data_IF_493238356472
#
_entry.id   IF_493238356472
#
_cell.length_a   1.000
_cell.length_b   1.000
_cell.length_c   1.000
_cell.angle_alpha   90.00
_cell.angle_beta   90.00
_cell.angle_gamma   90.00
#
_symmetry.space_group_name_H-M   'P 1'
#
loop_
_entity.id
_entity.type
_entity.pdbx_description
1 polymer ?
#
# COMPACT_ATOMS: atom_id res chain seq x y z
N UNK A 1 -16.68 4.07 -4.20
CA UNK A 1 -16.84 5.52 -4.70
C UNK A 1 -15.66 6.42 -3.89
N UNK A 2 -15.19 7.27 -5.08
CA UNK A 2 -14.53 8.30 -4.44
C UNK A 2 -14.49 9.40 -3.35
N UNK A 3 -14.02 9.26 -2.28
CA UNK A 3 -14.20 9.96 -0.79
C UNK A 3 -13.74 11.50 -1.23
N UNK A 4 -14.39 12.63 -0.40
CA UNK A 4 -13.52 13.89 -0.34
C UNK A 4 -13.43 14.91 -1.69
N UNK A 5 -14.50 14.27 -2.45
CA UNK A 5 -14.83 14.88 -3.85
C UNK A 5 -15.18 15.85 -4.43
N UNK A 6 -15.25 16.91 -5.26
CA UNK A 6 -16.19 17.64 -5.83
C UNK A 6 -16.23 16.93 -7.88
N UNK A 7 -17.12 16.14 -8.16
CA UNK A 7 -16.90 15.38 -9.45
C UNK A 7 -18.22 16.54 -10.26
N UNK A 8 -17.07 17.09 -11.56
CA UNK A 8 -17.69 17.45 -12.73
C UNK A 8 -17.54 16.53 -13.65
N UNK A 9 -18.04 17.26 -14.75
CA UNK A 9 -18.37 16.37 -15.79
C UNK A 9 -17.83 17.43 -17.28
N UNK A 10 -16.80 16.92 -18.08
CA UNK A 10 -16.29 17.61 -19.26
C UNK A 10 -16.02 16.86 -20.34
N UNK A 11 -16.33 17.19 -21.73
CA UNK A 11 -15.88 16.18 -23.09
C UNK A 11 -14.71 16.70 -22.94
N UNK A 12 -13.55 16.01 -22.76
CA UNK A 12 -12.03 16.16 -23.19
C UNK A 12 -11.82 16.25 -24.14
N UNK A 13 -12.67 15.77 -25.12
CA UNK A 13 -12.75 15.48 -26.76
C UNK A 13 -13.25 17.36 -27.89
N UNK A 14 -14.16 18.00 -26.97
CA UNK A 14 -14.43 18.86 -27.26
C UNK A 14 -13.52 20.44 -27.10
N UNK A 15 -13.59 21.28 -27.85
CA UNK A 15 -13.16 22.15 -27.58
C UNK A 15 -13.19 23.21 -26.03
N UNK A 16 -14.94 23.19 -26.26
CA UNK A 16 -15.50 23.64 -24.92
C UNK A 16 -15.14 22.71 -23.42
N UNK A 17 -15.14 21.38 -23.65
CA UNK A 17 -14.43 21.03 -22.62
C UNK A 17 -13.20 20.85 -22.51
N UNK A 18 -12.16 21.07 -23.18
CA UNK A 18 -10.87 21.39 -22.92
C UNK A 18 -10.64 22.65 -22.50
N UNK A 19 -11.44 23.43 -22.96
CA UNK A 19 -11.44 24.95 -22.52
C UNK A 19 -11.68 25.16 -21.02
N UNK A 20 -12.89 24.53 -20.94
CA UNK A 20 -13.54 24.30 -19.33
C UNK A 20 -12.59 23.71 -18.29
N UNK A 21 -11.31 22.57 -18.60
CA UNK A 21 -9.83 22.14 -18.10
C UNK A 21 -9.14 22.86 -17.62
N UNK A 22 -8.91 23.69 -18.97
CA UNK A 22 -7.93 24.77 -18.97
C UNK A 22 -8.18 25.72 -17.75
N UNK A 23 -9.19 26.22 -17.78
CA UNK A 23 -10.09 27.51 -16.98
C UNK A 23 -10.07 26.51 -15.45
N UNK A 24 -9.81 25.53 -15.07
CA UNK A 24 -9.78 25.13 -13.57
C UNK A 24 -8.38 24.84 -13.25
N UNK A 25 -7.13 24.18 -14.35
CA UNK A 25 -5.81 24.20 -14.08
C UNK A 25 -5.32 25.48 -14.10
N UNK A 26 -5.85 26.82 -14.56
CA UNK A 26 -5.37 27.88 -14.50
C UNK A 26 -4.92 28.54 -12.64
N UNK A 27 -6.17 27.53 -12.06
CA UNK A 27 -6.45 27.83 -10.60
C UNK A 27 -6.15 27.09 -9.84
N UNK A 28 -5.53 25.73 -10.23
CA UNK A 28 -4.81 24.85 -9.90
C UNK A 28 -3.49 24.65 -9.07
N UNK A 29 -3.54 23.73 -7.82
CA UNK A 29 -1.92 23.66 -7.67
C UNK A 29 -1.48 22.41 -8.37
N UNK A 30 -2.04 21.50 -8.20
CA UNK A 30 -1.85 20.15 -9.02
C UNK A 30 -2.86 19.36 -9.85
N UNK A 31 -2.54 19.08 -11.07
CA UNK A 31 -3.26 17.93 -12.02
C UNK A 31 -2.78 16.71 -11.49
N UNK A 32 -3.71 15.80 -11.47
CA UNK A 32 -3.37 14.20 -11.33
C UNK A 32 -4.11 13.31 -13.03
N UNK A 33 -3.08 13.01 -13.46
CA UNK A 33 -3.98 12.08 -14.30
C UNK A 33 -3.41 10.56 -14.66
N UNK A 34 -3.81 9.53 -15.08
CA UNK A 34 -3.32 8.29 -14.93
C UNK A 34 -3.52 7.88 -16.45
N UNK A 35 -3.49 8.29 -17.56
CA UNK A 35 -3.64 7.88 -18.71
C UNK A 35 -2.41 7.20 -19.59
N UNK A 36 -2.16 7.01 -20.32
CA UNK A 36 -1.06 6.40 -20.93
C UNK A 36 -0.27 7.74 -21.59
N UNK A 37 0.68 7.58 -21.75
CA UNK A 37 1.76 8.97 -22.49
C UNK A 37 1.07 9.24 -23.63
N UNK A 38 1.02 10.75 -23.48
CA UNK A 38 0.74 10.81 -25.37
C UNK A 38 -0.82 11.45 -24.84
N UNK A 39 -1.30 10.88 -24.65
CA UNK A 39 -3.19 10.84 -24.10
C UNK A 39 -3.43 12.18 -24.27
N UNK A 40 -3.03 12.97 -22.87
CA UNK A 40 -3.23 14.69 -22.69
C UNK A 40 -2.79 15.17 -23.56
N UNK A 41 -1.55 15.49 -24.17
CA UNK A 41 -1.15 15.94 -25.07
C UNK A 41 -1.95 16.45 -26.73
N UNK A 42 -2.48 14.75 -27.01
CA UNK A 42 -3.51 14.72 -27.73
C UNK A 42 -4.25 15.54 -27.67
N UNK A 43 -4.83 15.62 -26.39
CA UNK A 43 -6.08 16.67 -25.86
C UNK A 43 -5.86 17.81 -25.76
N UNK A 44 -4.89 18.49 -25.60
CA UNK A 44 -4.61 19.91 -25.43
C UNK A 44 -4.60 19.76 -24.41
N UNK A 45 -4.04 18.73 -23.45
CA UNK A 45 -4.10 19.39 -21.94
C UNK A 45 -2.57 18.48 -21.02
N UNK A 46 -1.28 18.39 -22.22
CA UNK A 46 -0.47 17.98 -21.80
C UNK A 46 0.20 18.99 -20.52
N UNK A 47 1.38 18.78 -20.24
CA UNK A 47 1.98 20.01 -19.23
C UNK A 47 2.70 21.05 -20.18
N UNK A 48 2.91 21.15 -21.41
CA UNK A 48 3.19 22.45 -22.71
C UNK A 48 2.16 23.35 -22.00
N UNK A 49 0.91 22.56 -22.43
CA UNK A 49 -0.50 23.55 -22.52
C UNK A 49 -0.93 24.19 -21.41
N UNK A 50 -0.81 23.16 -20.32
CA UNK A 50 -0.98 23.40 -18.54
C UNK A 50 -0.26 24.66 -18.22
N UNK A 51 1.37 24.87 -18.44
CA UNK A 51 2.01 25.98 -18.18
C UNK A 51 2.02 26.99 -19.05
N UNK A 52 1.11 27.08 -20.29
CA UNK A 52 0.77 28.09 -20.93
C UNK A 52 0.08 28.92 -19.80
N UNK A 53 -0.89 28.32 -19.31
CA UNK A 53 -2.00 28.81 -18.61
C UNK A 53 -1.80 29.12 -16.46
N UNK A 54 -0.71 28.12 -16.36
CA UNK A 54 -0.23 27.90 -15.05
C UNK A 54 0.96 27.10 -14.40
N UNK A 55 2.29 27.97 -14.61
CA UNK A 55 3.68 27.75 -14.98
C UNK A 55 3.87 27.30 -13.17
N UNK A 56 3.10 27.40 -12.03
CA UNK A 56 2.96 27.19 -11.23
C UNK A 56 2.16 25.22 -10.60
N UNK A 57 1.85 25.44 -11.67
CA UNK A 57 1.02 23.84 -11.63
C UNK A 57 1.95 22.69 -11.55
N UNK A 58 1.70 21.60 -10.20
CA UNK A 58 2.43 20.19 -10.52
C UNK A 58 1.51 19.42 -10.74
N UNK A 59 2.53 19.39 -11.96
CA UNK A 59 1.33 18.28 -13.43
C UNK A 59 1.80 16.80 -12.73
N UNK A 60 1.06 15.84 -12.42
CA UNK A 60 1.78 14.51 -11.48
C UNK A 60 0.54 13.57 -12.54
N UNK A 61 1.84 12.46 -13.09
CA UNK A 61 1.47 11.65 -14.17
C UNK A 61 1.93 10.40 -13.36
N UNK A 62 0.35 9.23 -13.08
CA UNK A 62 0.42 8.18 -13.02
C UNK A 62 -0.06 7.29 -13.58
N UNK A 63 1.56 6.16 -13.79
CA UNK A 63 1.62 5.70 -14.85
C UNK A 63 1.95 3.80 -14.05
N UNK A 64 2.31 3.26 -14.80
CA UNK A 64 2.66 1.66 -14.67
C UNK A 64 4.28 1.71 -15.15
N UNK A 65 4.31 1.72 -16.07
CA UNK A 65 5.86 1.33 -17.04
C UNK A 65 6.36 2.80 -17.16
N UNK A 66 5.86 4.49 -16.64
CA UNK A 66 6.35 5.24 -16.75
C UNK A 66 6.35 6.26 -18.47
N UNK A 67 6.89 7.55 -18.39
CA UNK A 67 6.62 8.55 -19.26
C UNK A 67 7.00 8.13 -21.31
N UNK A 68 8.80 7.20 -20.67
CA UNK A 68 9.22 6.73 -21.29
C UNK A 68 9.70 4.91 -21.63
N UNK A 69 10.69 4.75 -22.57
CA UNK A 69 11.05 3.34 -22.38
C UNK A 69 10.22 2.38 -23.23
N UNK A 70 10.41 1.23 -23.76
CA UNK A 70 10.03 0.62 -24.65
C UNK A 70 8.16 0.02 -24.62
N UNK A 71 8.08 0.02 -23.09
CA UNK A 71 6.62 -0.61 -22.52
C UNK A 71 6.01 0.48 -22.42
N UNK A 72 6.15 2.00 -22.06
CA UNK A 72 5.70 2.77 -22.35
C UNK A 72 4.16 3.32 -22.25
N UNK A 73 4.06 2.81 -23.96
CA UNK A 73 3.09 2.23 -24.58
C UNK A 73 1.74 1.14 -24.14
N UNK A 74 2.92 -0.06 -23.51
CA UNK A 74 1.79 -1.26 -23.16
C UNK A 74 0.52 -0.71 -22.26
N UNK A 75 -0.39 -1.59 -22.73
CA UNK A 75 -1.32 -1.80 -21.53
C UNK A 75 -0.31 -3.06 -20.67
N UNK A 76 -1.07 -2.76 -19.29
CA UNK A 76 -0.73 -3.56 -17.99
C UNK A 76 -1.78 -2.88 -16.66
N UNK A 77 -1.58 -4.01 -15.61
CA UNK A 77 -2.51 -3.93 -14.28
C UNK A 77 -1.65 -3.67 -13.38
N UNK A 78 -1.03 -3.75 -11.86
CA UNK A 78 -0.68 -3.91 -10.72
C UNK A 78 0.65 -4.77 -11.04
N UNK A 79 -0.19 -6.48 -11.50
CA UNK A 79 0.80 -7.82 -11.31
C UNK A 79 1.51 -7.53 -12.54
N UNK A 80 1.03 -6.84 -13.45
CA UNK A 80 2.40 -6.72 -15.00
C UNK A 80 3.70 -6.10 -14.59
N UNK A 81 2.80 -5.30 -13.97
CA UNK A 81 4.46 -3.68 -13.36
C UNK A 81 5.20 -4.86 -12.35
N UNK A 82 4.88 -5.46 -11.26
CA UNK A 82 5.59 -6.10 -10.09
C UNK A 82 6.36 -7.45 -10.78
N UNK A 83 5.75 -8.07 -11.75
CA UNK A 83 5.79 -9.35 -12.35
C UNK A 83 7.59 -8.78 -12.97
N UNK A 84 7.72 -7.38 -13.38
CA UNK A 84 9.14 -7.23 -14.41
C UNK A 84 9.98 -6.53 -13.02
N UNK A 85 10.15 -6.57 -11.95
CA UNK A 85 11.04 -6.23 -11.23
C UNK A 85 11.07 -7.07 -10.12
N UNK A 86 11.14 -8.55 -9.82
CA UNK A 86 11.02 -9.66 -9.48
C UNK A 86 10.46 -9.52 -8.26
N UNK A 87 9.34 -8.61 -7.91
CA UNK A 87 8.53 -8.41 -6.49
C UNK A 87 7.96 -9.62 -6.56
N UNK A 88 7.16 -9.79 -7.06
CA UNK A 88 6.03 -10.67 -7.92
C UNK A 88 6.57 -12.41 -7.77
N UNK A 89 7.65 -12.68 -8.50
CA UNK A 89 8.54 -13.61 -8.08
C UNK A 89 9.00 -14.12 -6.50
N UNK A 90 9.13 -13.36 -5.74
CA UNK A 90 9.37 -13.23 -4.13
C UNK A 90 8.41 -13.53 -3.46
N UNK A 91 6.87 -13.67 -4.29
CA UNK A 91 5.69 -13.62 -2.72
C UNK A 91 5.08 -14.82 -2.96
N UNK A 92 4.96 -15.89 -2.44
CA UNK A 92 4.11 -17.06 -2.13
C UNK A 92 5.14 -18.33 -1.50
N UNK A 93 4.26 -19.81 -1.42
CA UNK A 93 5.00 -20.57 -1.09
C UNK A 93 5.67 -21.11 -1.69
N UNK A 94 7.20 -21.99 -0.99
CA UNK A 94 8.04 -22.86 -1.87
C UNK A 94 7.04 -23.69 -2.60
N UNK A 95 7.89 -23.95 -3.84
CA UNK A 95 7.33 -25.27 -4.46
C UNK A 95 6.04 -24.98 -5.17
N UNK A 96 5.10 -23.96 -4.97
CA UNK A 96 3.80 -23.49 -5.83
C UNK A 96 4.18 -22.23 -6.68
N UNK A 97 3.09 -21.80 -7.22
CA UNK A 97 3.45 -20.67 -8.45
C UNK A 97 2.99 -18.95 -7.65
N UNK A 98 4.12 -18.12 -8.13
CA UNK A 98 3.92 -16.74 -7.41
C UNK A 98 2.09 -16.51 -7.33
N UNK A 99 1.86 -16.10 -6.30
CA UNK A 99 0.41 -15.13 -5.34
C UNK A 99 0.51 -13.83 -5.86
N UNK A 100 -0.43 -13.20 -6.44
CA UNK A 100 -0.55 -11.38 -6.49
C UNK A 100 -0.72 -10.98 -5.31
N UNK A 101 -0.25 -9.99 -4.43
CA UNK A 101 -0.25 -9.64 -3.32
C UNK A 101 -1.76 -8.31 -3.13
N UNK A 102 -2.02 -9.02 -3.46
CA UNK A 102 -3.78 -8.25 -4.08
C UNK A 102 -3.39 -7.35 -5.09
N UNK A 103 -2.88 -5.65 -5.01
CA UNK A 103 -2.97 -4.90 -6.06
C UNK A 103 -1.81 -3.98 -4.68
N UNK A 104 -1.83 -4.23 -3.44
CA UNK A 104 -1.18 -3.61 -2.64
C UNK A 104 0.34 -2.81 -3.03
N UNK A 105 0.65 -3.56 -3.85
CA UNK A 105 2.64 -3.24 -4.29
C UNK A 105 2.67 -2.50 -5.22
N UNK A 106 2.04 -2.79 -6.26
CA UNK A 106 1.67 -1.77 -7.60
C UNK A 106 1.21 -0.11 -7.32
N UNK A 107 0.00 -0.69 -7.34
CA UNK A 107 -1.27 0.33 -7.64
C UNK A 107 -0.92 1.24 -6.52
N UNK A 108 -0.62 1.15 -5.01
CA UNK A 108 -0.77 1.56 -4.01
C UNK A 108 0.39 1.89 -3.66
N UNK A 109 1.50 0.55 -2.79
CA UNK A 109 2.79 1.12 -1.89
C UNK A 109 3.44 1.75 -3.22
N UNK A 110 3.81 1.21 -3.91
CA UNK A 110 4.86 1.50 -5.34
C UNK A 110 4.00 2.74 -6.16
N UNK A 111 2.92 2.79 -6.26
CA UNK A 111 2.43 3.92 -7.36
C UNK A 111 1.91 4.97 -6.63
N UNK A 112 0.28 5.02 -5.89
CA UNK A 112 -0.06 6.45 -5.78
C UNK A 112 0.72 7.00 -4.20
N UNK A 113 1.25 6.15 -3.84
CA UNK A 113 2.36 6.87 -2.25
C UNK A 113 3.34 7.45 -3.19
N UNK A 114 3.84 6.78 -4.00
CA UNK A 114 4.90 7.80 -4.54
C UNK A 114 4.59 8.89 -5.20
N UNK A 115 3.30 9.03 -5.69
CA UNK A 115 2.85 9.88 -6.52
C UNK A 115 2.76 11.10 -5.66
N UNK A 116 1.73 10.96 -4.31
CA UNK A 116 1.92 11.71 -3.10
C UNK A 116 2.66 12.43 -2.57
N UNK A 117 4.39 11.46 -2.21
CA UNK A 117 5.50 11.79 -1.98
C UNK A 117 5.88 12.98 -2.61
N UNK A 118 5.38 12.64 -4.42
CA UNK A 118 6.41 13.41 -5.41
C UNK A 118 5.71 14.69 -5.61
N UNK A 119 3.81 14.81 -5.21
CA UNK A 119 3.28 15.82 -5.40
C UNK A 119 3.72 16.94 -3.79
N UNK A 120 3.43 16.42 -3.04
CA UNK A 120 4.00 16.92 -1.50
C UNK A 120 5.73 17.61 -1.42
N UNK A 121 6.78 16.88 -2.22
CA UNK A 121 7.53 17.28 -2.42
C UNK A 121 8.06 18.36 -3.36
N UNK A 122 7.39 18.40 -4.20
CA UNK A 122 7.58 19.15 -5.71
C UNK A 122 6.31 21.00 -5.16
N UNK A 123 5.89 20.58 -4.18
CA UNK A 123 4.56 21.70 -3.33
C UNK A 123 5.50 22.42 -2.66
N UNK A 124 6.32 21.48 -1.84
CA UNK A 124 7.94 22.16 -1.08
C UNK A 124 8.59 22.89 -1.79
N UNK A 125 9.00 22.32 -2.86
CA UNK A 125 10.25 23.20 -3.79
C UNK A 125 9.58 24.41 -4.64
N UNK A 126 8.18 24.35 -4.86
CA UNK A 126 7.73 25.42 -5.41
C UNK A 126 7.53 26.72 -4.25
N UNK A 127 7.73 26.32 -2.70
CA UNK A 127 7.98 27.62 -1.95
C UNK A 127 8.91 28.56 -2.34
N UNK A 128 9.43 28.04 -2.87
CA UNK A 128 11.25 28.88 -3.29
C UNK A 128 11.12 28.82 -4.69
N UNK A 129 10.73 27.80 -5.71
CA UNK A 129 11.34 28.14 -6.99
C UNK A 129 10.17 29.70 -7.80
N UNK A 130 9.02 29.16 -6.56
CA UNK A 130 7.85 29.43 -7.32
C UNK A 130 6.90 28.93 -8.52
N UNK A 131 7.83 27.77 -9.01
CA UNK A 131 7.23 27.45 -9.70
C UNK A 131 7.02 25.56 -9.99
N UNK A 132 5.94 25.20 -10.92
CA UNK A 132 5.62 24.04 -10.63
C UNK A 132 6.80 23.20 -11.73
N UNK A 133 6.33 21.69 -11.88
CA UNK A 133 7.26 20.85 -12.83
C UNK A 133 5.95 19.59 -12.87
N UNK A 134 6.90 18.85 -13.49
CA UNK A 134 6.18 17.66 -14.04
C UNK A 134 6.68 16.39 -12.77
N UNK A 135 5.48 15.70 -12.23
CA UNK A 135 6.06 14.09 -11.28
C UNK A 135 5.80 13.12 -12.95
N UNK A 136 6.56 12.29 -13.02
CA UNK A 136 6.31 11.02 -13.94
C UNK A 136 6.24 9.63 -12.33
N UNK A 137 5.34 9.64 -12.18
CA UNK A 137 5.64 8.55 -10.43
C UNK A 137 5.38 7.08 -11.89
N UNK A 138 5.98 6.07 -11.91
CA UNK A 138 5.66 4.83 -12.20
C UNK A 138 5.90 4.13 -11.51
N UNK A 139 4.62 3.12 -11.26
CA UNK A 139 4.65 1.92 -10.58
C UNK A 139 5.57 0.81 -10.52
N UNK A 140 6.55 0.85 -11.68
CA UNK A 140 7.71 -0.42 -11.54
C UNK A 140 8.54 0.55 -10.99
N UNK A 141 8.93 1.83 -11.07
CA UNK A 141 10.02 2.46 -10.30
C UNK A 141 9.45 2.90 -8.62
N UNK A 142 8.75 2.91 -8.13
CA UNK A 142 7.88 3.38 -6.82
C UNK A 142 7.63 1.78 -6.35
N UNK A 143 7.57 0.92 -6.86
CA UNK A 143 7.46 -0.82 -5.91
C UNK A 143 9.16 -1.12 -5.85
N UNK A 144 9.84 -1.05 -7.16
CA UNK A 144 11.59 -1.31 -6.33
C UNK A 144 11.88 -0.50 -5.57
N UNK A 145 11.80 0.80 -5.23
CA UNK A 145 11.97 1.73 -4.10
C UNK A 145 11.65 1.15 -2.42
N UNK A 146 10.09 0.40 -2.82
CA UNK A 146 9.39 0.16 -1.54
C UNK A 146 10.26 -0.94 -1.41
N UNK A 147 10.73 -2.19 -2.22
CA UNK A 147 11.32 -3.49 -1.42
C UNK A 147 12.53 -3.51 -1.53
N UNK A 148 13.52 -1.74 -1.62
CA UNK A 148 14.70 -2.03 -1.38
C UNK A 148 15.37 -2.11 -0.58
N UNK A 149 14.78 -2.69 0.79
CA UNK A 149 15.88 -3.67 1.83
C UNK A 149 15.64 -5.07 1.09
N UNK A 150 15.41 -6.06 0.57
CA UNK A 150 15.64 -7.12 -0.41
C UNK A 150 16.51 -6.68 -1.22
N UNK A 151 16.71 -5.87 -2.24
CA UNK A 151 17.94 -4.93 -3.00
C UNK A 151 19.39 -5.34 -1.73
N UNK A 152 19.08 -4.66 -0.93
CA UNK A 152 20.70 -4.61 -0.22
C UNK A 152 20.27 -5.95 0.62
N UNK A 153 19.17 -6.71 1.16
CA UNK A 153 19.39 -7.96 1.77
C UNK A 153 20.41 -9.06 0.79
N UNK A 154 20.20 -8.79 -0.49
CA UNK A 154 20.65 -9.91 -1.71
C UNK A 154 21.87 -9.81 -1.90
N UNK A 155 22.20 -8.00 -1.71
CA UNK A 155 23.51 -7.46 -2.33
C UNK A 155 24.56 -8.21 -1.47
N UNK A 156 23.87 -8.42 0.08
CA UNK A 156 25.12 -8.73 1.49
C UNK A 156 24.79 -10.57 1.63
N UNK A 157 23.54 -10.66 0.81
CA UNK A 157 23.75 -12.45 1.08
C UNK A 157 22.78 -12.97 2.13
N UNK A 158 22.02 -12.47 2.41
CA UNK A 158 20.79 -12.29 3.59
C UNK A 158 19.68 -12.52 2.83
N UNK A 159 19.67 -12.41 1.23
CA UNK A 159 18.55 -13.14 1.21
C UNK A 159 18.74 -13.52 -0.50
N UNK A 160 17.92 -14.55 -1.04
CA UNK A 160 18.02 -15.54 -2.03
C UNK A 160 16.80 -15.04 -2.72
N UNK A 161 17.30 -15.85 -4.28
CA UNK A 161 16.06 -15.40 -5.10
C UNK A 161 14.84 -16.99 -5.05
N UNK A 162 15.09 -17.44 -4.00
CA UNK A 162 14.00 -18.66 -4.07
C UNK A 162 12.95 -18.48 -2.97
N UNK A 163 11.82 -18.53 -3.70
CA UNK A 163 10.53 -17.82 -2.62
C UNK A 163 10.15 -19.14 -1.90
N UNK A 164 9.97 -18.02 -0.75
CA UNK A 164 9.21 -18.94 0.35
C UNK A 164 10.56 -19.79 1.20
N UNK A 165 11.92 -19.43 1.33
CA UNK A 165 13.10 -19.85 1.92
C UNK A 165 13.46 -18.73 3.11
N UNK A 166 13.25 -17.06 2.80
CA UNK A 166 13.68 -16.39 3.28
C UNK A 166 13.23 -15.97 4.97
N UNK A 167 13.46 -14.79 5.41
CA UNK A 167 13.20 -15.10 6.79
C UNK A 167 11.64 -13.94 6.97
N UNK A 168 11.48 -13.70 5.72
CA UNK A 168 10.40 -12.45 5.70
C UNK A 168 9.37 -12.83 4.88
N UNK A 169 9.52 -14.20 4.35
CA UNK A 169 8.57 -14.52 2.99
C UNK A 169 8.08 -15.97 3.55
N UNK A 170 7.75 -15.89 4.52
CA UNK A 170 7.38 -17.19 5.37
C UNK A 170 7.94 -18.53 5.39
N UNK A 171 9.81 -18.21 4.75
CA UNK A 171 10.46 -19.64 5.37
C UNK A 171 10.82 -19.64 6.76
N UNK A 172 10.81 -18.62 7.33
CA UNK A 172 11.21 -18.84 8.95
C UNK A 172 10.14 -19.21 9.32
N UNK A 173 10.39 -20.12 10.78
CA UNK A 173 9.07 -20.91 11.76
C UNK A 173 8.63 -19.76 12.31
N UNK A 174 9.59 -19.08 12.86
CA UNK A 174 9.34 -17.51 13.75
C UNK A 174 8.44 -16.36 12.89
N UNK A 175 8.55 -16.66 11.58
CA UNK A 175 7.82 -15.17 10.50
C UNK A 175 6.87 -15.77 10.08
N UNK A 176 6.07 -16.02 9.93
CA UNK A 176 4.69 -16.89 9.44
C UNK A 176 3.78 -17.20 10.36
N UNK A 177 2.53 -17.33 8.96
CA UNK A 177 1.38 -17.79 9.88
C UNK A 177 0.89 -19.59 10.60
N UNK A 178 0.00 -19.79 11.15
CA UNK A 178 0.20 -21.03 11.45
C UNK A 178 -1.59 -21.08 11.74
N UNK A 179 -2.06 -22.66 11.31
CA UNK A 179 -3.61 -22.54 11.32
C UNK A 179 -3.81 -23.76 13.35
N UNK A 180 -4.69 -22.67 13.28
CA UNK A 180 -5.07 -23.12 14.78
C UNK A 180 -6.52 -23.93 15.19
N UNK A 181 -6.65 -24.51 16.44
CA UNK A 181 -7.73 -25.96 16.51
C UNK A 181 -8.94 -25.41 15.95
N UNK A 182 -9.64 -24.04 15.63
CA UNK A 182 -11.13 -23.21 14.82
C UNK A 182 -10.52 -23.50 12.87
N UNK A 183 -9.78 -23.66 12.98
CA UNK A 183 -9.26 -23.50 11.65
C UNK A 183 -8.60 -21.89 10.99
N UNK A 184 -8.85 -21.05 12.21
CA UNK A 184 -8.32 -19.68 11.92
C UNK A 184 -6.82 -19.82 11.90
N UNK A 185 -6.49 -18.66 12.18
CA UNK A 185 -4.42 -18.36 12.11
C UNK A 185 -4.13 -17.63 13.10
N UNK A 186 -2.69 -17.62 13.51
CA UNK A 186 -2.26 -16.90 14.42
C UNK A 186 -1.47 -16.36 13.43
N UNK A 187 -0.47 -15.07 13.62
CA UNK A 187 0.37 -14.49 12.81
C UNK A 187 1.59 -14.71 13.99
N UNK A 188 2.70 -15.35 13.30
CA UNK A 188 4.32 -14.68 14.01
C UNK A 188 4.92 -14.13 13.30
N UNK A 189 5.47 -13.43 14.32
CA UNK A 189 6.89 -12.28 13.86
C UNK A 189 8.03 -12.25 14.46
N UNK A 190 8.03 -13.45 15.64
CA UNK A 190 8.49 -13.22 16.82
C UNK A 190 10.35 -13.19 16.12
N UNK A 191 11.11 -12.50 15.65
CA UNK A 191 12.20 -12.28 14.84
C UNK A 191 13.53 -12.17 15.66
N UNK A 192 13.42 -11.16 17.00
CA UNK A 192 14.27 -11.26 17.85
C UNK A 192 14.31 -12.05 19.22
N UNK A 193 15.27 -13.08 19.55
CA UNK A 193 15.30 -13.66 20.45
C UNK A 193 14.75 -13.40 21.73
N UNK A 194 14.43 -12.59 22.39
CA UNK A 194 13.62 -12.79 23.60
C UNK A 194 12.23 -12.33 23.22
N UNK A 195 11.93 -12.17 22.04
CA UNK A 195 10.38 -12.42 21.91
C UNK A 195 9.90 -13.83 21.52
N UNK A 196 10.97 -14.71 20.52
CA UNK A 196 10.75 -15.90 20.45
C UNK A 196 11.26 -16.71 21.38
N UNK A 197 11.61 -16.41 22.70
CA UNK A 197 11.67 -16.75 24.19
C UNK A 197 10.06 -16.50 25.32
N UNK A 198 9.37 -15.39 24.44
CA UNK A 198 8.45 -15.20 25.01
C UNK A 198 7.10 -16.18 24.24
N UNK A 199 7.04 -16.22 23.33
CA UNK A 199 6.01 -17.14 22.47
C UNK A 199 6.45 -18.63 22.85
N UNK A 200 7.63 -18.79 23.18
CA UNK A 200 7.81 -20.34 23.72
C UNK A 200 7.37 -20.61 24.68
N UNK A 201 7.55 -19.33 25.42
CA UNK A 201 7.12 -19.66 27.06
C UNK A 201 5.34 -19.52 26.83
N UNK A 202 4.88 -19.04 25.91
CA UNK A 202 3.08 -18.64 25.73
C UNK A 202 2.66 -20.05 25.49
N UNK A 203 3.60 -20.58 24.15
CA UNK A 203 2.79 -22.25 24.19
C UNK A 203 3.74 -23.10 24.88
N UNK A 204 4.27 -23.00 26.28
CA UNK A 204 4.53 -23.82 26.87
C UNK A 204 5.50 -24.84 26.55
N UNK A 205 5.59 -24.42 25.26
CA UNK A 205 7.51 -24.94 25.13
C UNK A 205 8.81 -24.82 25.78
N UNK A 206 9.58 -25.84 26.00
CA UNK A 206 10.65 -25.53 26.74
C UNK A 206 11.78 -25.57 25.97
N UNK A 207 12.69 -24.51 25.27
CA UNK A 207 13.70 -24.31 24.04
C UNK A 207 14.79 -24.94 23.75
N UNK A 208 15.27 -25.94 25.50
CA UNK A 208 16.34 -26.83 25.34
C UNK A 208 15.42 -27.64 24.70
N UNK A 209 14.55 -28.35 24.18
CA UNK A 209 13.98 -29.30 23.63
C UNK A 209 13.84 -29.34 22.04
N UNK A 210 14.14 -28.17 21.54
CA UNK A 210 13.94 -27.63 20.26
C UNK A 210 15.01 -27.24 19.29
N UNK A 211 15.04 -26.98 18.40
CA UNK A 211 16.25 -26.63 17.30
C UNK A 211 16.39 -25.17 17.79
N UNK A 212 17.52 -24.77 17.30
CA UNK A 212 18.00 -23.45 17.57
C UNK A 212 17.11 -22.75 16.44
N UNK A 213 16.69 -21.13 17.05
CA UNK A 213 15.73 -20.51 16.05
C UNK A 213 16.27 -19.81 14.97
N UNK A 214 17.55 -19.94 14.86
CA UNK A 214 18.41 -19.13 13.35
C UNK A 214 18.86 -20.63 13.06
N UNK A 215 18.77 -21.94 12.98
CA UNK A 215 19.41 -22.85 12.64
C UNK A 215 18.45 -23.30 11.37
N UNK A 216 18.78 -22.90 9.81
CA UNK A 216 18.08 -22.83 8.66
C UNK A 216 17.85 -24.60 8.73
N UNK A 217 18.98 -25.78 8.80
CA UNK A 217 18.59 -26.66 8.47
C UNK A 217 17.65 -27.79 9.00
N UNK A 218 17.42 -26.72 10.36
CA UNK A 218 16.07 -28.03 11.48
C UNK A 218 14.80 -27.14 11.32
N UNK A 219 14.88 -25.81 10.61
CA UNK A 219 13.19 -25.02 10.65
C UNK A 219 12.18 -25.71 9.83
N UNK A 220 12.22 -27.23 8.94
CA UNK A 220 11.65 -28.05 9.12
C UNK A 220 10.76 -28.11 10.69
N UNK A 221 11.48 -29.00 11.35
CA UNK A 221 11.12 -29.69 12.41
C UNK A 221 10.72 -28.51 13.90
N UNK A 222 11.30 -27.21 13.47
CA UNK A 222 10.81 -26.28 14.56
C UNK A 222 9.95 -25.68 13.90
N UNK A 223 9.09 -26.00 12.87
CA UNK A 223 7.93 -25.63 12.17
C UNK A 223 6.96 -26.35 12.08
N UNK A 224 7.02 -27.93 12.74
CA UNK A 224 6.58 -28.78 12.75
C UNK A 224 5.92 -28.97 14.36
N UNK A 225 6.87 -28.33 15.36
CA UNK A 225 6.24 -28.30 16.53
C UNK A 225 5.60 -26.94 17.09
N UNK A 226 5.64 -26.21 16.38
CA UNK A 226 5.04 -24.77 16.36
C UNK A 226 3.76 -25.15 16.03
N UNK A 227 3.64 -25.83 14.66
CA UNK A 227 2.23 -26.40 14.17
C UNK A 227 1.81 -27.07 15.09
N UNK A 228 2.49 -28.24 15.43
CA UNK A 228 1.53 -29.07 16.72
C UNK A 228 1.17 -28.24 18.00
N UNK A 229 1.52 -26.95 18.07
CA UNK A 229 1.52 -25.99 19.20
C UNK A 229 0.23 -25.15 19.12
N UNK A 230 0.54 -24.29 18.24
CA UNK A 230 -0.99 -23.73 17.87
C UNK A 230 -2.30 -24.36 17.95
N UNK A 231 -2.12 -25.71 16.63
CA UNK A 231 -2.94 -26.40 16.76
C UNK A 231 -3.68 -26.90 17.99
N UNK A 232 -3.18 -26.83 19.08
CA UNK A 232 -4.33 -27.59 19.94
C UNK A 232 -5.22 -27.04 20.84
N UNK A 233 -5.36 -25.35 20.06
CA UNK A 233 -6.06 -24.36 20.61
C UNK A 233 -6.34 -23.26 19.59
N UNK A 234 -8.39 -23.14 19.92
CA UNK A 234 -8.54 -22.31 18.80
C UNK A 234 -7.60 -20.70 18.83
N UNK A 235 -7.97 -19.93 17.43
CA UNK A 235 -7.02 -18.61 17.59
C UNK A 235 -7.34 -17.81 18.84
N UNK A 236 -8.49 -17.52 19.03
CA UNK A 236 -8.60 -16.67 20.38
C UNK A 236 -8.56 -16.83 21.54
N UNK A 237 -7.89 -18.22 21.82
CA UNK A 237 -7.10 -18.80 22.98
C UNK A 237 -5.83 -17.96 22.88
N UNK A 238 -5.10 -18.36 21.51
CA UNK A 238 -3.72 -17.61 21.69
C UNK A 238 -3.83 -16.46 21.84
N UNK A 239 -4.63 -15.40 21.32
CA UNK A 239 -5.19 -14.19 20.90
C UNK A 239 -5.22 -13.39 22.77
N UNK A 240 -5.70 -14.13 23.54
CA UNK A 240 -5.58 -14.10 24.99
C UNK A 240 -4.32 -14.62 25.89
N UNK A 241 -3.78 -15.29 25.28
CA UNK A 241 -2.36 -16.01 26.02
C UNK A 241 -1.50 -14.68 25.91
N UNK A 242 -1.08 -14.04 24.56
CA UNK A 242 -0.34 -13.40 23.66
C UNK A 242 -0.57 -11.76 24.14
N UNK A 243 -1.85 -11.34 24.61
CA UNK A 243 -2.45 -9.77 24.31
C UNK A 243 -1.56 -9.35 25.24
N UNK A 244 -0.83 -9.46 26.40
CA UNK A 244 0.38 -8.38 26.82
C UNK A 244 1.74 -8.82 26.74
N UNK A 245 1.64 -9.37 26.07
CA UNK A 245 3.08 -9.97 26.02
C UNK A 245 3.96 -9.36 24.62
N UNK A 246 5.34 -9.09 24.94
CA UNK A 246 6.51 -9.30 23.48
C UNK A 246 6.30 -10.16 22.71
N UNK A 247 5.60 -11.76 22.25
CA UNK A 247 5.61 -12.52 21.73
C UNK A 247 5.48 -12.07 20.53
N UNK A 248 4.95 -11.21 19.77
CA UNK A 248 4.85 -10.78 18.51
C UNK A 248 3.89 -11.72 18.15
N UNK A 249 3.20 -12.60 18.92
CA UNK A 249 1.78 -12.94 18.06
C UNK A 249 0.46 -12.70 18.49
N UNK A 250 0.19 -12.57 17.30
CA UNK A 250 -1.50 -11.92 16.81
C UNK A 250 -2.17 -12.66 15.92
N UNK A 251 -3.92 -12.19 16.40
CA UNK A 251 -4.42 -13.24 15.32
C UNK A 251 -4.73 -12.84 14.13
N UNK A 252 -4.93 -13.20 13.36
CA UNK A 252 -5.01 -12.90 11.81
C UNK A 252 -6.28 -13.04 11.56
N UNK A 253 -7.40 -11.36 11.32
CA UNK A 253 -8.28 -11.16 11.20
C UNK A 253 -8.95 -11.18 10.11
N UNK A 254 -10.19 -11.68 9.59
CA UNK A 254 -11.04 -10.91 8.04
C UNK A 254 -11.29 -9.54 8.69
N UNK A 255 -11.33 -9.23 6.92
CA UNK A 255 -12.44 -7.91 7.24
C UNK A 255 -13.33 -7.38 7.69
N UNK A 256 -14.62 -8.63 8.11
CA UNK A 256 -15.53 -8.56 8.89
C UNK A 256 -15.11 -8.80 10.22
N UNK A 257 -14.49 -8.93 10.86
CA UNK A 257 -14.04 -9.13 12.52
C UNK A 257 -13.38 -8.03 12.97
N UNK A 258 -11.72 -7.20 11.93
CA UNK A 258 -11.68 -5.50 12.42
C UNK A 258 -12.33 -4.75 13.20
N UNK A 259 -13.52 -4.53 13.10
CA UNK A 259 -14.12 -3.82 13.92
C UNK A 259 -14.50 -4.29 15.57
N UNK A 260 -14.09 -5.10 15.81
CA UNK A 260 -14.95 -5.82 16.89
C UNK A 260 -13.01 -5.84 17.73
N UNK A 261 -12.18 -5.82 17.18
CA UNK A 261 -10.78 -5.59 17.70
C UNK A 261 -10.49 -4.60 18.79
N UNK A 262 -10.30 -4.59 19.95
CA UNK A 262 -10.17 -3.60 21.02
C UNK A 262 -8.84 -2.13 20.19
N UNK A 263 -8.07 -2.77 20.02
CA UNK A 263 -7.17 -2.02 19.89
C UNK A 263 -7.23 -1.17 18.06
N UNK A 264 -8.26 -1.55 17.53
CA UNK A 264 -8.50 -0.89 16.51
C UNK A 264 -9.52 -0.06 16.46
N UNK A 265 -10.94 -0.59 17.29
CA UNK A 265 -11.92 0.30 17.94
C UNK A 265 -11.38 1.37 19.14
N UNK A 266 -10.79 1.21 19.73
CA UNK A 266 -9.96 2.45 20.74
C UNK A 266 -9.76 3.56 19.97
N UNK A 267 -8.69 2.96 19.12
CA UNK A 267 -7.95 4.09 17.62
C UNK A 267 -8.91 4.71 17.13
N UNK A 268 -10.08 4.44 16.66
CA UNK A 268 -10.99 5.21 15.82
C UNK A 268 -10.39 4.81 14.35
N UNK A 269 -9.50 3.82 14.18
CA UNK A 269 -8.92 3.39 12.68
C UNK A 269 -10.12 3.66 11.17
N UNK A 270 -11.16 2.92 11.95
CA UNK A 270 -12.15 2.82 10.90
C UNK A 270 -13.47 3.95 11.44
N UNK A 271 -14.52 3.99 10.38
CA UNK A 271 -15.72 4.68 10.74
C UNK A 271 -16.94 3.90 10.03
N UNK A 272 -18.20 4.09 10.69
CA UNK A 272 -18.71 3.11 9.63
C UNK A 272 -19.65 4.07 8.12
N UNK A 273 -18.84 3.81 7.45
CA UNK A 273 -19.39 4.51 6.12
C UNK A 273 -21.43 4.49 5.81
N UNK A 274 -21.38 5.01 4.84
CA UNK A 274 -22.56 5.49 4.50
C UNK A 274 -23.46 3.97 3.57
N UNK A 275 -23.02 2.47 3.30
CA UNK A 275 -23.18 2.22 3.08
C UNK A 275 -23.42 0.76 4.39
N UNK A 276 -22.67 1.28 5.17
CA UNK A 276 -23.30 0.77 6.38
C UNK A 276 -21.82 -0.30 7.19
N UNK A 277 -20.96 -0.46 6.05
CA UNK A 277 -19.53 -0.95 6.02
C UNK A 277 -18.28 0.11 6.59
N UNK A 278 -17.69 -0.39 7.43
CA UNK A 278 -16.14 -0.21 7.51
C UNK A 278 -15.11 0.95 6.91
N UNK A 279 -14.90 1.86 6.70
CA UNK A 279 -14.25 2.92 5.42
C UNK A 279 -12.75 3.22 6.46
N UNK A 280 -11.44 3.22 5.75
CA UNK A 280 -10.50 3.82 7.21
C UNK A 280 -10.30 5.36 7.28
N UNK A 281 -10.44 5.40 8.36
CA UNK A 281 -9.96 7.17 8.67
C UNK A 281 -8.66 7.50 8.32
N UNK A 282 -8.19 9.04 7.64
CA UNK A 282 -7.40 9.68 7.31
C UNK A 282 -6.23 9.04 7.94
N UNK A 283 -5.12 8.80 7.14
CA UNK A 283 -3.62 8.50 8.15
C UNK A 283 -2.56 9.25 7.17
N UNK A 284 -1.58 10.17 7.78
CA UNK A 284 -1.64 9.20 9.39
C UNK A 284 -2.22 10.49 9.80
N UNK A 285 -1.68 10.65 11.35
CA UNK A 285 -2.71 11.46 12.43
C UNK A 285 -1.89 12.95 12.65
N UNK A 286 -2.40 14.11 12.84
CA UNK A 286 -1.99 15.31 12.83
C UNK A 286 -2.56 15.87 14.15
N UNK A 287 -1.55 16.38 15.07
CA UNK A 287 -1.80 16.36 16.28
C UNK A 287 -3.02 18.08 16.63
N UNK A 288 -2.41 19.05 15.95
CA UNK A 288 -3.19 20.05 15.38
C UNK A 288 -4.44 20.32 14.37
N UNK A 289 -3.93 20.14 12.81
CA UNK A 289 -5.01 20.07 11.77
C UNK A 289 -5.21 18.49 11.44
N UNK A 290 -6.50 18.46 12.81
CA UNK A 290 -6.98 16.66 12.45
C UNK A 290 -7.98 16.53 11.58
N UNK A 291 -7.62 15.84 10.56
CA UNK A 291 -8.90 15.89 9.43
C UNK A 291 -9.95 15.42 9.92
N UNK A 292 -10.84 15.95 9.00
CA UNK A 292 -12.57 15.55 9.33
C UNK A 292 -12.53 14.12 8.69
N UNK A 293 -13.75 13.57 8.85
CA UNK A 293 -14.25 12.34 8.72
C UNK A 293 -14.45 12.38 7.09
N UNK A 294 -13.86 11.84 6.43
CA UNK A 294 -14.16 11.60 4.61
C UNK A 294 -15.59 11.56 4.74
N UNK A 295 -16.24 12.33 3.50
CA UNK A 295 -17.60 12.39 2.74
C UNK A 295 -17.60 11.86 1.20
N UNK A 296 -18.48 11.25 1.33
CA UNK A 296 -18.78 11.18 -0.49
C UNK A 296 -19.07 12.53 -0.86
N UNK A 297 -18.88 12.23 -2.53
CA UNK A 297 -19.24 13.57 -3.50
C UNK A 297 -20.60 13.89 -2.91
N UNK A 298 -20.94 15.12 -3.39
CA UNK A 298 -22.11 15.89 -3.27
C UNK A 298 -23.01 15.11 -4.60
N UNK A 299 -24.58 14.57 -4.04
CA UNK A 299 -25.34 14.28 -5.27
C UNK A 299 -26.21 15.16 -5.33
N UNK A 300 -26.84 16.09 -6.47
CA UNK A 300 -26.46 15.86 -7.50
C UNK A 300 -24.88 16.42 -7.97
N UNK A 301 -24.33 15.64 -9.15
CA UNK A 301 -23.09 16.06 -9.53
C UNK A 301 -23.02 17.92 -9.58
N UNK A 302 -21.28 18.11 -8.91
CA UNK A 302 -21.23 19.85 -8.82
C UNK A 302 -21.06 20.12 -10.25
N UNK A 303 -21.94 21.40 -10.70
CA UNK A 303 -21.86 22.80 -11.38
C UNK A 303 -20.44 23.07 -11.55
N UNK A 304 -19.99 22.63 -12.72
CA UNK A 304 -18.41 23.49 -13.33
C UNK A 304 -18.23 24.73 -12.74
N UNK A 305 -19.27 24.99 -13.31
CA UNK A 305 -19.03 27.18 -13.72
C UNK A 305 -19.16 27.09 -11.73
N UNK A 306 -20.02 26.57 -10.95
CA UNK A 306 -19.98 26.85 -9.36
C UNK A 306 -18.30 26.44 -8.75
N UNK A 307 -17.89 25.52 -9.48
CA UNK A 307 -16.21 25.65 -9.03
C UNK A 307 -15.71 26.05 -9.35
N UNK A 308 -15.55 26.99 -10.48
CA UNK A 308 -14.97 28.03 -11.52
C UNK A 308 -14.86 29.28 -9.96
N UNK A 309 -16.06 29.40 -9.56
CA UNK A 309 -16.85 30.66 -9.25
C UNK A 309 -16.58 30.53 -7.76
N UNK A 310 -16.00 29.61 -6.53
CA UNK A 310 -15.61 29.29 -5.69
C UNK A 310 -13.81 29.32 -5.53
N UNK A 311 -13.51 29.33 -7.03
CA UNK A 311 -12.21 29.32 -7.26
C UNK A 311 -11.21 30.68 -7.64
N UNK A 312 -12.41 32.03 -8.02
CA UNK A 312 -12.49 33.03 -8.42
C UNK A 312 -11.41 33.63 -7.65
#
# INVERSE_FOLDING_TARGET
>A
MLLNRRIVTADLKSDQGRELVLKLVAKADVLIEGYRPGVTERLGLGPQDCAKVNDRLIYARMTGWGQAGPRSQHAGHDINYISLNGILHAIGRVGERPVPPLNLVGDFGGGSMFLLVGILAALWERHNSGKGQVIDAAMVDGSSVLVQMMWVMRGIGIWSDVRGTNMLDGGAPYYDTYECADGGYGAVGAIEPQFYAAMLAGLGLDAVNLPPQNDVARWPELRAVLTEAFGRYDRDHWAKVFADSDACVTPVLSFGEVHTEPHIAERNTFYEGDDGGPQPMPAPRFSRTVPSRPRPPAAPLTDVEAVLSDWA
#
